data_IF_446314032307
#
_entry.id   IF_446314032307
#
_cell.length_a   1.000
_cell.length_b   1.000
_cell.length_c   1.000
_cell.angle_alpha   90.00
_cell.angle_beta   90.00
_cell.angle_gamma   90.00
#
_symmetry.space_group_name_H-M   'P 1'
#
loop_
_entity.id
_entity.type
_entity.pdbx_description
1 polymer ?
#
# COMPACT_ATOMS: atom_id res chain seq x y z
N UNK A 1 -13.38 -19.92 -16.17
CA UNK A 1 -13.08 -19.01 -15.50
C UNK A 1 -12.01 -18.01 -15.97
N UNK A 2 -12.83 -16.43 -15.88
CA UNK A 2 -12.01 -15.63 -16.25
C UNK A 2 -11.38 -14.74 -14.81
N UNK A 3 -9.69 -13.71 -15.58
CA UNK A 3 -9.49 -13.15 -14.09
C UNK A 3 -10.76 -12.48 -13.39
N UNK A 4 -11.50 -11.95 -14.03
CA UNK A 4 -12.21 -11.30 -13.53
C UNK A 4 -13.71 -11.64 -12.30
N UNK A 5 -13.44 -12.82 -12.68
CA UNK A 5 -14.30 -13.79 -11.23
C UNK A 5 -13.11 -14.26 -10.16
N UNK A 6 -12.24 -13.98 -10.03
CA UNK A 6 -11.46 -13.80 -8.77
C UNK A 6 -11.00 -12.38 -8.04
N UNK A 7 -10.92 -11.39 -9.10
CA UNK A 7 -10.77 -9.97 -8.79
C UNK A 7 -12.05 -9.10 -9.42
N UNK A 8 -13.05 -9.11 -8.57
CA UNK A 8 -14.25 -8.39 -8.67
C UNK A 8 -13.67 -6.27 -9.00
N UNK A 9 -13.53 -5.76 -9.71
CA UNK A 9 -13.34 -4.32 -10.28
C UNK A 9 -14.29 -3.78 -9.60
N UNK A 10 -15.44 -3.70 -9.34
CA UNK A 10 -16.63 -2.65 -8.36
C UNK A 10 -16.49 -3.17 -7.11
N UNK A 11 -15.56 -3.76 -6.22
CA UNK A 11 -15.27 -3.59 -5.15
C UNK A 11 -14.30 -3.03 -4.51
N UNK A 12 -13.69 -2.57 -3.18
CA UNK A 12 -12.94 -1.88 -2.25
C UNK A 12 -12.22 -2.89 -2.23
N UNK A 13 -10.94 -2.48 -2.72
CA UNK A 13 -9.95 -3.77 -2.12
C UNK A 13 -8.71 -2.69 -0.98
N UNK A 14 -8.19 -3.68 -0.34
CA UNK A 14 -7.68 -3.21 0.82
C UNK A 14 -6.69 -3.66 1.13
N UNK A 15 -5.42 -3.91 1.52
CA UNK A 15 -4.26 -4.21 2.20
C UNK A 15 -4.83 -3.99 4.17
N UNK A 16 -4.68 -5.08 4.78
CA UNK A 16 -4.97 -5.47 6.21
C UNK A 16 -3.60 -5.53 6.74
N UNK A 17 -3.35 -4.64 7.67
CA UNK A 17 -2.08 -5.36 9.01
C UNK A 17 -3.44 -5.73 9.85
N UNK A 18 -3.02 -7.53 9.89
CA UNK A 18 -3.51 -7.92 10.88
C UNK A 18 -3.08 -8.09 12.33
N UNK A 19 -1.64 -7.20 12.60
CA UNK A 19 -1.20 -6.79 13.87
C UNK A 19 -1.27 -5.87 14.55
N UNK A 20 -1.81 -4.92 13.46
CA UNK A 20 -2.36 -3.84 14.79
C UNK A 20 -3.72 -2.99 14.21
N UNK A 21 -4.20 -3.97 13.56
CA UNK A 21 -5.89 -3.72 12.93
C UNK A 21 -5.93 -2.36 12.24
N UNK A 22 -4.79 -2.00 11.53
CA UNK A 22 -4.53 -1.07 10.17
C UNK A 22 -5.23 -1.41 8.78
N UNK A 23 -5.83 -0.95 7.59
CA UNK A 23 -6.14 -1.02 6.83
C UNK A 23 -5.69 0.08 5.45
N UNK A 24 -5.41 -0.22 4.44
CA UNK A 24 -4.78 0.69 3.53
C UNK A 24 -5.66 0.70 2.86
N UNK A 25 -6.70 1.29 1.69
CA UNK A 25 -7.27 1.18 0.49
C UNK A 25 -6.60 1.49 -0.70
N UNK A 26 -7.23 1.05 -2.02
CA UNK A 26 -6.36 0.77 -3.17
C UNK A 26 -7.03 2.01 -4.06
N UNK A 27 -7.69 2.68 -3.51
CA UNK A 27 -8.46 3.77 -4.60
C UNK A 27 -7.42 5.05 -4.59
N UNK A 28 -6.71 5.54 -3.46
CA UNK A 28 -5.76 6.55 -3.79
C UNK A 28 -4.54 6.35 -4.09
N UNK A 29 -4.43 4.90 -4.12
CA UNK A 29 -2.77 4.75 -5.19
C UNK A 29 -3.03 4.76 -6.14
N UNK A 30 -4.08 4.62 -7.43
CA UNK A 30 -4.62 4.57 -7.99
C UNK A 30 -4.40 6.42 -9.10
N UNK A 31 -2.98 6.32 -9.64
CA UNK A 31 -2.04 7.38 -9.96
C UNK A 31 -3.40 7.94 -11.11
N UNK A 32 -4.00 7.60 -11.74
CA UNK A 32 -4.76 7.74 -12.79
C UNK A 32 -5.75 7.02 -13.22
N UNK A 33 -7.65 6.60 -13.55
CA UNK A 33 -8.19 6.27 -13.44
C UNK A 33 -8.43 5.05 -14.55
N UNK A 34 -8.54 3.64 -14.64
CA UNK A 34 -8.01 2.53 -15.25
C UNK A 34 -6.64 1.93 -15.22
N UNK A 35 -6.03 2.53 -14.20
CA UNK A 35 -4.82 1.60 -13.88
C UNK A 35 -4.51 0.35 -12.76
N UNK A 36 -6.02 -0.55 -12.31
CA UNK A 36 -6.05 -0.84 -11.59
C UNK A 36 -7.16 -2.36 -12.04
N UNK A 37 -6.66 -3.18 -11.32
CA UNK A 37 -7.44 -4.79 -11.70
C UNK A 37 -7.22 -5.32 -10.59
N UNK A 38 -8.64 -5.33 -9.63
CA UNK A 38 -8.65 -6.08 -8.58
C UNK A 38 -7.81 -5.07 -7.46
N UNK A 39 -6.77 -6.12 -7.04
CA UNK A 39 -6.15 -5.50 -6.02
C UNK A 39 -4.62 -5.02 -6.19
N UNK A 40 -4.35 -5.16 -7.48
CA UNK A 40 -2.96 -5.04 -8.61
C UNK A 40 -3.04 -3.79 -9.41
N UNK A 41 -2.32 -2.66 -9.06
CA UNK A 41 -2.36 -1.52 -9.26
C UNK A 41 -1.24 -1.13 -10.37
N UNK A 42 -0.93 -0.68 -11.33
CA UNK A 42 -0.27 -0.55 -11.93
C UNK A 42 0.89 0.88 -11.31
N UNK A 43 2.13 0.43 -11.06
CA UNK A 43 3.11 1.80 -10.31
C UNK A 43 3.15 1.50 -9.06
N UNK A 44 2.54 2.32 -8.39
CA UNK A 44 2.35 2.07 -6.95
C UNK A 44 1.18 1.62 -6.57
N UNK A 45 1.26 0.56 -5.81
CA UNK A 45 0.50 -0.60 -5.12
C UNK A 45 0.62 -0.65 -3.72
N UNK A 46 0.21 -1.89 -3.42
CA UNK A 46 0.37 -2.63 -1.90
C UNK A 46 1.58 -3.14 -1.63
N UNK A 47 2.12 -3.56 -2.69
CA UNK A 47 3.80 -4.27 -2.65
C UNK A 47 4.34 -2.73 -2.13
N UNK A 48 4.03 -1.59 -2.50
CA UNK A 48 4.82 -0.31 -2.01
C UNK A 48 4.56 0.16 -0.35
N UNK A 49 3.47 -0.08 -0.55
CA UNK A 49 3.06 0.50 0.97
C UNK A 49 3.46 -0.78 1.76
N UNK A 50 3.84 -2.03 1.93
CA UNK A 50 4.52 -2.79 2.65
C UNK A 50 5.63 -2.56 2.36
N UNK A 51 6.43 -2.19 1.69
CA UNK A 51 7.90 -2.39 1.27
C UNK A 51 8.08 -0.82 1.77
N UNK A 52 7.50 0.04 2.19
CA UNK A 52 7.57 1.53 3.22
C UNK A 52 7.75 0.83 4.59
N UNK A 53 7.07 0.10 4.91
CA UNK A 53 7.04 -0.17 6.38
C UNK A 53 7.06 -1.65 6.67
N UNK A 54 7.78 -2.05 6.70
CA UNK A 54 8.04 -3.50 6.65
C UNK A 54 9.73 -4.02 6.70
N UNK A 55 10.49 -2.96 6.39
CA UNK A 55 11.97 -3.03 6.66
C UNK A 55 12.43 -2.74 7.88
N UNK A 56 13.48 -3.67 8.19
CA UNK A 56 14.30 -3.67 9.39
C UNK A 56 15.32 -3.43 9.16
N UNK A 57 16.42 -2.93 10.43
CA UNK A 57 18.11 -2.87 9.92
C UNK A 57 18.51 -2.20 11.18
N UNK A 58 19.52 -2.80 11.89
CA UNK A 58 20.44 -1.77 13.01
C UNK A 58 20.88 -0.33 11.94
N UNK A 59 21.59 -0.97 10.67
CA UNK A 59 22.17 0.28 9.78
C UNK A 59 20.66 0.99 9.12
N UNK A 60 21.05 2.38 8.64
CA UNK A 60 20.24 3.46 8.93
C UNK A 60 20.54 3.29 7.19
N UNK A 61 21.78 3.24 6.45
CA UNK A 61 22.10 2.96 5.41
C UNK A 61 20.83 2.17 4.58
N UNK A 62 19.98 3.36 3.34
CA UNK A 62 19.42 2.52 2.41
C UNK A 62 20.10 3.26 1.14
N UNK A 63 19.38 2.47 0.28
CA UNK A 63 20.16 2.77 -1.50
C UNK A 63 18.28 3.35 -1.99
N UNK A 64 17.49 4.15 -1.11
CA UNK A 64 16.78 5.12 -1.35
C UNK A 64 17.00 6.55 -0.73
N UNK A 65 16.07 7.58 -1.35
CA UNK A 65 15.84 8.63 -0.69
C UNK A 65 14.73 8.40 0.17
N UNK A 66 15.21 8.43 1.69
CA UNK A 66 13.86 8.27 2.30
C UNK A 66 13.69 9.64 2.84
N UNK A 67 12.50 10.24 2.82
CA UNK A 67 12.69 11.84 3.52
C UNK A 67 11.53 11.52 5.21
N UNK A 68 11.76 10.25 5.53
CA UNK A 68 11.11 9.66 6.92
C UNK A 68 11.57 9.68 7.50
N UNK A 69 13.09 9.02 6.70
CA UNK A 69 14.25 8.48 8.15
C UNK A 69 14.16 7.20 8.49
N UNK A 70 12.63 6.40 8.10
CA UNK A 70 11.97 5.32 9.32
C UNK A 70 12.39 4.39 8.05
N UNK A 71 12.23 4.33 7.12
CA UNK A 71 12.08 3.07 6.34
C UNK A 71 13.19 1.91 6.72
N UNK A 72 14.40 1.45 7.21
CA UNK A 72 15.01 0.94 7.84
C UNK A 72 14.83 0.62 9.23
N UNK A 73 13.90 1.69 9.73
CA UNK A 73 12.98 0.70 10.92
C UNK A 73 12.05 0.68 10.94
N UNK A 74 10.86 0.48 10.16
CA UNK A 74 9.57 0.21 10.05
C UNK A 74 8.32 0.06 10.75
N UNK A 75 7.04 0.69 11.52
CA UNK A 75 6.70 0.33 12.24
C UNK A 75 6.11 -1.18 12.41
N UNK A 76 5.73 -1.93 11.14
CA UNK A 76 5.75 -3.04 10.86
C UNK A 76 6.29 -4.10 10.39
N UNK A 77 7.57 -4.31 10.73
CA UNK A 77 8.99 -5.46 10.45
C UNK A 77 8.23 -6.26 11.37
N UNK A 78 7.85 -7.50 10.67
CA UNK A 78 7.52 -8.84 11.03
C UNK A 78 5.67 -8.89 11.22
N UNK A 79 5.22 -7.88 10.99
CA UNK A 79 3.58 -8.63 11.15
C UNK A 79 2.69 -8.73 9.82
N UNK A 80 1.48 -9.42 10.23
CA UNK A 80 0.69 -10.47 9.20
C UNK A 80 -0.06 -9.24 8.44
N UNK A 81 -0.22 -9.56 7.78
CA UNK A 81 -1.08 -8.76 6.33
C UNK A 81 -1.93 -10.23 5.68
N UNK A 82 -2.68 -9.47 5.31
CA UNK A 82 -3.33 -10.10 3.88
C UNK A 82 -4.75 -9.22 3.22
N UNK A 83 -4.69 -9.56 1.85
CA UNK A 83 -5.26 -8.50 0.84
C UNK A 83 -7.00 -9.21 1.14
N UNK A 84 -7.82 -8.63 0.55
CA UNK A 84 -9.16 -8.65 0.60
C UNK A 84 -10.07 -7.61 0.56
N UNK A 85 -11.35 -7.65 0.27
CA UNK A 85 -12.33 -6.47 -0.67
C UNK A 85 -13.09 -6.02 1.54
N UNK A 86 -13.48 -4.89 0.93
CA UNK A 86 -13.88 -3.80 2.42
C UNK A 86 -15.10 -4.79 2.28
N UNK A 87 -15.91 -5.04 1.88
CA UNK A 87 -17.45 -5.69 1.88
C UNK A 87 -17.12 -7.10 2.90
N UNK A 88 -15.90 -7.88 2.62
CA UNK A 88 -15.82 -8.82 3.39
C UNK A 88 -15.65 -8.53 4.73
N UNK A 89 -14.59 -7.56 4.64
CA UNK A 89 -14.33 -6.98 5.77
C UNK A 89 -14.91 -6.39 6.76
N UNK A 90 -15.73 -5.73 6.48
CA UNK A 90 -16.76 -5.00 7.53
C UNK A 90 -17.66 -6.01 7.98
N UNK A 91 -18.14 -6.83 7.07
CA UNK A 91 -19.01 -8.48 7.75
C UNK A 91 -17.83 -9.29 8.56
N UNK A 92 -16.85 -9.59 8.68
CA UNK A 92 -16.31 -10.75 9.39
C UNK A 92 -15.53 -9.20 10.60
N UNK A 93 -15.24 -8.28 10.66
CA UNK A 93 -14.83 -7.97 11.63
C UNK A 93 -15.52 -6.50 12.17
N UNK A 94 -17.24 -6.51 12.02
CA UNK A 94 -18.11 -5.96 12.91
C UNK A 94 -17.97 -5.81 14.64
N UNK A 95 -18.19 -4.67 14.44
CA UNK A 95 -18.01 -4.48 16.25
C UNK A 95 -16.38 -4.02 16.58
N UNK A 96 -15.65 -4.51 15.76
CA UNK A 96 -14.03 -4.78 16.44
C UNK A 96 -13.40 -2.70 15.39
N UNK A 97 -12.27 -2.85 16.34
CA UNK A 97 -12.22 -1.13 15.91
C UNK A 97 -10.73 -1.78 14.99
N UNK A 98 -10.77 -1.32 13.76
CA UNK A 98 -10.23 -1.25 12.76
C UNK A 98 -9.93 0.21 12.07
N UNK A 99 -8.48 0.89 12.16
CA UNK A 99 -8.43 1.97 11.73
C UNK A 99 -7.74 2.28 10.21
N UNK A 100 -8.25 3.21 9.49
CA UNK A 100 -7.78 3.39 8.02
C UNK A 100 -6.68 4.48 8.51
N UNK A 101 -6.11 3.44 7.78
CA UNK A 101 -4.36 4.59 7.39
C UNK A 101 -4.32 5.07 6.36
N UNK A 102 -4.86 4.68 5.57
CA UNK A 102 -4.27 5.31 3.78
C UNK A 102 -3.86 6.63 3.39
N UNK A 103 -4.39 7.47 3.94
CA UNK A 103 -4.04 9.13 3.72
C UNK A 103 -2.78 8.71 3.92
N UNK A 104 -2.30 8.80 5.46
CA UNK A 104 -0.44 8.77 5.88
C UNK A 104 0.29 8.12 5.18
N UNK A 105 -0.33 6.73 4.86
CA UNK A 105 0.65 5.83 3.73
C UNK A 105 0.22 6.36 2.64
N UNK A 106 -0.48 6.92 1.97
CA UNK A 106 -0.61 7.22 0.49
C UNK A 106 0.93 8.35 0.54
N UNK A 107 0.62 9.12 1.45
CA UNK A 107 1.37 10.38 1.39
C UNK A 107 2.87 10.26 1.95
N UNK A 108 3.01 8.86 3.01
CA UNK A 108 4.51 8.59 2.96
C UNK A 108 5.10 7.65 1.45
N UNK A 109 4.19 7.09 0.88
CA UNK A 109 4.44 6.26 -0.17
C UNK A 109 5.07 7.36 -1.34
N UNK A 110 3.85 8.37 -1.44
CA UNK A 110 4.48 9.59 -2.60
C UNK A 110 5.46 10.57 -2.11
N UNK A 111 5.85 10.44 -0.74
CA UNK A 111 6.95 11.09 -0.29
C UNK A 111 8.07 10.81 -0.94
N UNK A 112 7.87 9.14 -0.46
CA UNK A 112 9.70 8.03 -1.07
C UNK A 112 10.21 7.85 -2.34
N UNK A 113 8.87 7.59 -3.45
CA UNK A 113 8.94 8.11 -4.83
C UNK A 113 9.61 9.03 -5.52
N UNK A 114 8.84 10.22 -5.03
CA UNK A 114 9.10 11.46 -4.90
C UNK A 114 10.46 12.52 -5.09
N UNK A 115 11.03 11.94 -3.73
CA UNK A 115 12.23 12.03 -3.31
C UNK A 115 13.44 11.81 -4.33
N UNK A 116 13.42 10.14 -4.17
CA UNK A 116 13.99 9.24 -5.09
C UNK A 116 14.23 9.41 -6.66
N UNK A 117 12.86 9.77 -7.28
CA UNK A 117 12.88 9.29 -8.79
C UNK A 117 12.73 10.68 -9.20
N UNK A 118 12.69 11.42 -8.40
CA UNK A 118 12.44 13.22 -8.46
C UNK A 118 11.01 13.48 -9.11
N UNK A 119 10.60 15.28 -9.44
CA UNK A 119 9.53 15.29 -10.13
C UNK A 119 8.61 14.89 -10.99
N UNK A 120 9.29 13.98 -11.85
CA UNK A 120 8.35 12.88 -12.73
C UNK A 120 8.52 11.25 -12.55
N UNK A 121 8.45 11.08 -11.18
CA UNK A 121 8.47 9.76 -10.76
C UNK A 121 7.28 9.08 -10.83
N UNK A 122 6.16 9.90 -10.96
CA UNK A 122 4.96 9.33 -11.81
C UNK A 122 4.67 9.48 -13.15
N UNK A 123 5.57 9.65 -14.02
CA UNK A 123 5.80 9.01 -15.26
C UNK A 123 6.82 7.44 -15.03
N UNK A 124 7.48 7.95 -15.08
CA UNK A 124 8.78 7.08 -14.72
C UNK A 124 8.05 5.59 -14.07
N UNK A 125 7.21 5.45 -12.59
CA UNK A 125 6.50 4.41 -12.40
C UNK A 125 5.60 3.75 -12.84
N UNK A 126 5.15 4.08 -14.04
CA UNK A 126 3.83 4.02 -15.00
C UNK A 126 4.76 3.63 -16.55
N UNK A 127 5.56 3.13 -16.50
CA UNK A 127 6.15 2.95 -17.81
C UNK A 127 6.84 1.74 -17.96
N UNK A 128 6.89 0.88 -16.63
CA UNK A 128 6.91 0.00 -16.02
C UNK A 128 5.99 -1.06 -15.67
#
# INVERSE_FOLDING_TARGET
>A
MQRDDFYPRDEVWILRNLTTRQYVRREPLELQPGLANGPFVRGIGFGSVVLSRISWSSDSSVSLKDPTGRIHRAPWAGHRFDVTIMTRHEKLTAGQNWTDVTEEIVEEVTAIWSADLGPKWKQIVLRH
#
